data_IF_342198119566
#
_entry.id   IF_342198119566
#
_cell.length_a   1.000
_cell.length_b   1.000
_cell.length_c   1.000
_cell.angle_alpha   90.00
_cell.angle_beta   90.00
_cell.angle_gamma   90.00
#
_symmetry.space_group_name_H-M   'P 1'
#
loop_
_entity.id
_entity.type
_entity.pdbx_description
1 polymer ?
#
# COMPACT_ATOMS: atom_id res chain seq x y z
N UNK A 1 20.38 3.29 -66.97
CA UNK A 1 19.53 2.17 -67.02
C UNK A 1 19.80 2.46 -65.10
N UNK A 2 18.93 2.77 -64.28
CA UNK A 2 18.95 3.29 -63.05
C UNK A 2 18.08 2.21 -62.51
N UNK A 3 18.61 1.70 -61.58
CA UNK A 3 17.97 0.33 -60.88
C UNK A 3 16.70 1.25 -59.48
N UNK A 4 15.16 0.50 -60.08
CA UNK A 4 14.36 1.12 -59.38
C UNK A 4 14.06 0.05 -58.16
N UNK A 5 14.25 0.32 -57.02
CA UNK A 5 13.82 -0.57 -55.68
C UNK A 5 12.26 -0.37 -55.69
N UNK A 6 11.62 -1.65 -55.67
CA UNK A 6 10.41 -2.77 -55.42
C UNK A 6 10.20 -2.43 -54.57
N UNK A 7 9.61 -1.19 -53.30
CA UNK A 7 9.30 -1.64 -52.15
C UNK A 7 7.69 -2.27 -52.03
N UNK A 8 8.05 -3.74 -51.49
CA UNK A 8 7.32 -5.47 -51.59
C UNK A 8 5.97 -4.48 -51.18
N UNK A 9 4.50 -5.03 -51.21
CA UNK A 9 3.97 -4.43 -50.32
C UNK A 9 3.09 -5.89 -49.77
N UNK A 10 3.15 -5.90 -48.71
CA UNK A 10 1.71 -6.95 -47.99
C UNK A 10 2.51 -8.37 -47.01
N UNK A 11 1.67 -8.62 -46.19
CA UNK A 11 1.59 -9.97 -45.39
C UNK A 11 2.76 -9.71 -44.40
N UNK A 12 2.57 -9.95 -43.04
CA UNK A 12 2.08 -10.49 -42.77
C UNK A 12 1.36 -9.96 -41.27
N UNK A 13 -0.01 -9.83 -41.06
CA UNK A 13 -0.56 -9.28 -39.75
C UNK A 13 -0.19 -10.66 -38.50
N UNK A 14 0.34 -9.70 -38.01
CA UNK A 14 0.55 -10.47 -35.97
C UNK A 14 0.08 -9.45 -35.06
N UNK A 15 -0.56 -9.13 -35.37
CA UNK A 15 -1.65 -8.81 -34.32
C UNK A 15 -2.55 -9.71 -34.18
N UNK A 16 -2.04 -10.18 -32.90
CA UNK A 16 -2.40 -11.05 -31.54
C UNK A 16 -1.43 -11.59 -31.10
N UNK A 17 -2.26 -11.21 -29.74
CA UNK A 17 -1.71 -11.41 -28.10
C UNK A 17 -0.85 -10.07 -27.56
N UNK A 18 -1.47 -9.20 -27.77
CA UNK A 18 -1.67 -7.47 -26.36
C UNK A 18 -2.86 -8.11 -26.46
N UNK A 19 -2.60 -9.21 -24.70
CA UNK A 19 -3.98 -8.75 -23.77
C UNK A 19 -3.37 -8.18 -22.67
N UNK A 20 -3.70 -6.62 -23.54
CA UNK A 20 -3.47 -5.37 -22.68
C UNK A 20 -5.36 -5.32 -22.21
N UNK A 21 -5.21 -6.29 -21.36
CA UNK A 21 -6.83 -5.65 -20.83
C UNK A 21 -7.24 -4.34 -20.73
N UNK A 22 -8.10 -3.59 -21.29
CA UNK A 22 -8.49 -2.26 -20.80
C UNK A 22 -9.11 -2.41 -19.60
N UNK A 23 -8.45 -2.52 -18.95
CA UNK A 23 -8.83 -2.57 -17.25
C UNK A 23 -8.41 -1.19 -17.01
N UNK A 24 -9.88 -0.08 -17.13
CA UNK A 24 -10.22 0.82 -16.73
C UNK A 24 -9.08 1.99 -16.66
N UNK A 25 -9.74 2.85 -17.96
CA UNK A 25 -10.25 4.18 -18.04
C UNK A 25 -10.79 4.54 -16.59
N UNK A 26 -10.19 4.36 -15.41
CA UNK A 26 -10.97 5.20 -14.18
C UNK A 26 -9.70 6.18 -14.27
N UNK A 27 -9.79 7.24 -14.89
CA UNK A 27 -8.89 8.43 -14.73
C UNK A 27 -8.90 9.44 -13.63
N UNK A 28 -9.39 8.45 -12.70
CA UNK A 28 -9.50 8.99 -11.29
C UNK A 28 -9.21 8.15 -10.23
N UNK A 29 -9.06 6.89 -10.90
CA UNK A 29 -8.67 5.77 -9.65
C UNK A 29 -7.74 6.25 -9.26
N UNK A 30 -7.37 6.17 -7.28
CA UNK A 30 -6.08 6.06 -6.71
C UNK A 30 -4.80 5.18 -7.23
N UNK A 31 -3.79 5.30 -7.90
CA UNK A 31 -3.06 4.61 -8.49
C UNK A 31 -2.84 3.99 -6.93
N UNK A 32 -3.17 2.52 -6.70
CA UNK A 32 -2.65 1.97 -6.24
C UNK A 32 -1.47 0.75 -6.20
N UNK A 33 -0.12 1.24 -6.06
CA UNK A 33 0.56 0.22 -6.30
C UNK A 33 0.36 -1.21 -5.42
N UNK A 34 0.86 -2.69 -5.64
CA UNK A 34 0.92 -3.36 -5.27
C UNK A 34 1.30 -3.46 -3.75
N UNK A 35 2.04 -2.62 -3.67
CA UNK A 35 2.86 -2.40 -1.94
C UNK A 35 1.83 -1.52 -1.48
N UNK A 36 1.39 -0.52 -1.42
CA UNK A 36 0.27 0.28 -1.00
C UNK A 36 -0.52 -0.87 -0.37
N UNK A 37 -1.29 -1.53 -1.50
CA UNK A 37 -2.13 -2.96 -0.62
C UNK A 37 -1.91 -3.39 0.54
N UNK A 38 -0.42 -4.05 0.29
CA UNK A 38 0.60 -4.82 1.26
C UNK A 38 0.27 -3.76 2.61
N UNK A 39 0.71 -2.55 2.82
CA UNK A 39 0.53 -2.06 3.74
C UNK A 39 -0.29 -1.97 4.55
N UNK A 40 -1.34 -1.31 3.32
CA UNK A 40 -2.67 -1.27 3.97
C UNK A 40 -3.65 -2.93 5.17
N UNK A 41 -3.37 -3.82 4.61
CA UNK A 41 -3.82 -5.37 4.60
C UNK A 41 -2.90 -5.24 5.65
N UNK A 42 -1.52 -4.87 6.36
CA UNK A 42 -0.86 -5.15 7.42
C UNK A 42 -1.36 -4.08 8.53
N UNK A 43 -1.66 -2.78 8.20
CA UNK A 43 -2.47 -1.95 9.33
C UNK A 43 -3.64 -2.53 9.49
N UNK A 44 -4.12 -3.00 8.84
CA UNK A 44 -6.01 -3.88 9.05
C UNK A 44 -5.44 -4.82 10.55
N UNK A 45 -4.32 -5.70 9.93
CA UNK A 45 -4.04 -7.02 11.07
C UNK A 45 -3.36 -6.52 12.31
N UNK A 46 -2.70 -5.38 11.93
CA UNK A 46 -1.92 -4.67 13.61
C UNK A 46 -3.08 -4.00 14.75
N UNK A 47 -4.24 -3.32 13.97
CA UNK A 47 -5.46 -2.66 14.73
C UNK A 47 -5.96 -4.11 15.67
N UNK A 48 -6.04 -5.44 14.72
CA UNK A 48 -7.21 -6.30 15.56
C UNK A 48 -6.03 -6.91 16.61
N UNK A 49 -4.55 -6.78 16.29
CA UNK A 49 -3.99 -6.98 17.39
C UNK A 49 -3.86 -6.19 18.67
N UNK A 50 -4.01 -5.00 18.12
CA UNK A 50 -3.93 -3.53 19.08
C UNK A 50 -4.97 -4.22 19.83
N UNK A 51 -6.46 -4.66 19.37
CA UNK A 51 -7.30 -4.51 19.76
C UNK A 51 -7.26 -5.92 21.29
N UNK A 52 -6.83 -6.65 20.79
CA UNK A 52 -6.94 -7.83 21.43
C UNK A 52 -5.48 -7.74 22.52
N UNK A 53 -4.39 -6.70 22.28
CA UNK A 53 -3.73 -6.20 23.50
C UNK A 53 -4.41 -5.42 24.31
N UNK A 54 -4.85 -4.40 23.94
CA UNK A 54 -6.00 -3.38 25.07
C UNK A 54 -6.95 -4.39 25.63
N UNK A 55 -7.57 -5.45 25.37
CA UNK A 55 -8.07 -6.71 25.98
C UNK A 55 -7.28 -7.06 27.04
N UNK A 56 -6.40 -7.72 26.49
CA UNK A 56 -4.99 -8.31 27.64
C UNK A 56 -4.78 -7.31 28.74
N UNK A 57 -4.37 -5.90 28.22
CA UNK A 57 -4.13 -4.86 29.76
C UNK A 57 -5.04 -4.99 30.27
N UNK A 58 -6.18 -4.72 30.13
CA UNK A 58 -7.69 -4.38 30.55
C UNK A 58 -7.62 -5.50 32.00
N UNK A 59 -7.53 -6.75 31.46
CA UNK A 59 -7.42 -7.95 32.29
C UNK A 59 -6.46 -7.45 33.43
N UNK A 60 -5.56 -7.00 33.62
CA UNK A 60 -4.26 -6.73 34.53
C UNK A 60 -4.66 -5.27 35.27
N UNK A 61 -5.23 -4.14 34.72
CA UNK A 61 -5.24 -2.26 34.66
C UNK A 61 -5.94 -2.74 36.84
N UNK A 62 -6.52 -3.74 36.90
CA UNK A 62 -7.28 -3.13 37.96
C UNK A 62 -6.67 -3.81 38.92
N UNK A 63 -5.33 -4.98 38.72
CA UNK A 63 -4.75 -5.68 39.48
C UNK A 63 -3.88 -4.21 40.30
N UNK A 64 -3.71 -3.82 41.49
CA UNK A 64 -2.64 -2.60 41.71
C UNK A 64 -0.96 -3.38 42.34
N UNK A 65 -1.38 -4.80 42.46
CA UNK A 65 0.19 -5.42 43.04
C UNK A 65 0.82 -5.92 41.60
N UNK A 66 0.17 -6.38 40.24
CA UNK A 66 0.87 -6.79 39.30
C UNK A 66 1.41 -5.98 38.26
N UNK A 67 2.12 -4.86 39.09
CA UNK A 67 2.95 -3.49 38.43
C UNK A 67 3.54 -3.62 37.06
N UNK A 68 4.02 -5.31 36.99
CA UNK A 68 5.09 -5.58 35.89
C UNK A 68 4.19 -6.03 35.07
N UNK A 69 3.35 -7.05 35.29
CA UNK A 69 2.55 -7.43 34.35
C UNK A 69 1.14 -6.20 33.41
N UNK A 70 1.37 -4.82 34.13
CA UNK A 70 0.54 -3.76 33.62
C UNK A 70 1.76 -3.30 32.51
N UNK A 71 2.62 -3.19 32.88
CA UNK A 71 3.87 -2.31 32.43
C UNK A 71 4.10 -3.05 30.87
N UNK A 72 4.00 -4.66 30.96
CA UNK A 72 4.61 -5.42 29.80
C UNK A 72 3.10 -5.08 28.98
N UNK A 73 1.93 -5.49 29.40
CA UNK A 73 1.10 -5.36 28.52
C UNK A 73 0.71 -3.98 27.90
N UNK A 74 1.29 -2.87 28.72
CA UNK A 74 0.90 -1.20 28.32
C UNK A 74 1.97 -1.27 27.02
N UNK A 75 3.40 -1.75 27.28
CA UNK A 75 4.57 -1.65 26.24
C UNK A 75 3.66 -2.67 25.14
N UNK A 76 3.54 -3.36 24.84
CA UNK A 76 2.93 -4.20 23.82
C UNK A 76 1.96 -3.59 23.25
N UNK A 77 0.74 -2.49 23.82
CA UNK A 77 0.19 -1.77 23.15
C UNK A 77 0.75 -0.73 22.50
N UNK A 78 2.19 -0.25 23.02
CA UNK A 78 2.34 1.19 22.37
C UNK A 78 3.62 0.40 21.34
N UNK A 79 4.27 -0.79 21.38
CA UNK A 79 4.81 -1.14 20.56
C UNK A 79 3.62 -1.58 19.17
N UNK A 80 2.38 -2.07 19.14
CA UNK A 80 1.87 -2.22 18.06
C UNK A 80 1.32 -1.03 17.58
N UNK A 81 1.00 0.50 18.56
CA UNK A 81 0.78 2.00 17.88
C UNK A 81 1.79 2.23 16.89
N UNK A 82 3.47 1.96 17.85
CA UNK A 82 4.45 2.34 16.93
C UNK A 82 4.45 1.91 15.19
N UNK A 83 3.99 0.75 15.00
CA UNK A 83 4.23 -0.04 14.02
C UNK A 83 3.01 0.61 13.26
N UNK A 84 2.23 0.90 13.74
CA UNK A 84 0.61 0.84 12.87
C UNK A 84 1.08 2.80 12.36
N UNK A 85 1.70 3.30 13.09
CA UNK A 85 1.62 4.71 12.93
C UNK A 85 3.34 4.82 11.98
N UNK A 86 4.47 4.30 12.00
CA UNK A 86 5.11 4.18 11.11
C UNK A 86 4.38 3.54 9.35
N UNK A 87 3.70 2.43 9.40
CA UNK A 87 2.78 2.35 8.34
C UNK A 87 2.08 3.28 7.35
N UNK A 88 1.38 3.61 8.27
CA UNK A 88 0.18 4.79 7.59
C UNK A 88 1.32 5.91 7.09
N UNK A 89 2.42 6.44 7.68
CA UNK A 89 3.18 7.47 7.51
C UNK A 89 3.92 6.64 6.12
N UNK A 90 4.24 5.49 6.00
CA UNK A 90 4.83 5.26 4.67
C UNK A 90 3.68 4.71 3.23
N UNK A 91 2.53 4.78 3.92
CA UNK A 91 1.43 4.44 2.82
C UNK A 91 0.73 6.10 2.10
N UNK A 92 1.18 7.38 3.28
CA UNK A 92 0.82 8.34 2.86
C UNK A 92 2.12 8.98 2.09
N UNK A 93 2.86 8.78 2.00
CA UNK A 93 4.50 9.15 1.48
C UNK A 93 4.72 8.02 -0.04
N UNK A 94 3.88 6.65 -0.35
CA UNK A 94 3.57 6.44 -1.19
C UNK A 94 2.42 6.99 -2.17
N UNK A 95 1.41 7.45 -1.09
CA UNK A 95 0.21 8.16 -2.10
C UNK A 95 0.88 9.50 -3.06
N UNK A 96 1.73 10.18 -2.06
CA UNK A 96 2.51 11.38 -2.56
C UNK A 96 3.37 10.90 -3.86
N UNK A 97 4.01 9.73 -3.48
CA UNK A 97 5.04 9.70 -4.89
C UNK A 97 4.10 9.58 -6.21
N UNK A 98 2.85 8.84 -5.42
CA UNK A 98 2.49 8.21 -7.10
C UNK A 98 1.36 8.75 -7.58
N UNK A 99 0.59 10.35 -6.56
CA UNK A 99 0.23 11.50 -7.05
C UNK A 99 0.87 12.54 -6.28
N UNK A 100 1.96 13.15 -7.07
CA UNK A 100 2.60 14.36 -6.59
C UNK A 100 1.44 15.25 -6.49
N UNK A 101 1.04 16.24 -5.39
CA UNK A 101 -0.03 17.58 -5.68
C UNK A 101 0.72 18.77 -6.37
N UNK A 102 0.18 18.88 -7.37
CA UNK A 102 1.21 20.01 -8.30
C UNK A 102 2.00 21.34 -8.10
N UNK A 103 3.40 21.06 -8.73
CA UNK A 103 4.16 21.63 -8.20
C UNK A 103 3.53 23.16 -8.01
N UNK A 104 4.09 24.27 -6.81
CA UNK A 104 3.55 25.68 -6.52
C UNK A 104 3.73 26.08 -7.92
N UNK A 105 2.93 26.88 -8.97
CA UNK A 105 3.45 27.74 -9.63
C UNK A 105 3.73 28.45 -9.75
N UNK A 106 5.34 29.22 -10.46
CA UNK A 106 6.13 30.26 -10.33
C UNK A 106 5.33 31.69 -10.60
#
# INVERSE_FOLDING_TARGET
MLTMEKTNAEMSTTRDNQFFGDIAQEENSKKECAMMGLIKNQIIVLNEELDVAYNRLGQVATDEENWSGKYERKMACKILQGQIAILTKLEKDMENMLTPTSIPSC
#
